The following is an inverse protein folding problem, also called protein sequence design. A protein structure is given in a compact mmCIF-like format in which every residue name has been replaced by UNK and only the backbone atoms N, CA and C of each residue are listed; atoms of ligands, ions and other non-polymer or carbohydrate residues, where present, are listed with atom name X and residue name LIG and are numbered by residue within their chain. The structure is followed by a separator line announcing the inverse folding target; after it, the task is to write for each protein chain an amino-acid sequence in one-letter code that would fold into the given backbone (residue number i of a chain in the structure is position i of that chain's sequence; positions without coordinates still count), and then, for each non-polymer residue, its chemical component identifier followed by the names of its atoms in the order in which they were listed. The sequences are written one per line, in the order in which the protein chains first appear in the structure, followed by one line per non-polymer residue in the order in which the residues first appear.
data_IF_321964558359
#
_entry.id   IF_321964558359
#
_cell.length_a   1.000
_cell.length_b   1.000
_cell.length_c   1.000
_cell.angle_alpha   90.00
_cell.angle_beta   90.00
_cell.angle_gamma   90.00
#
_symmetry.space_group_name_H-M   'P 1'
#
loop_
_entity.id
_entity.type
_entity.pdbx_description
1 polymer ?
#
# COMPACT_ATOMS: atom_id res chain seq x y z
N UNK A 1 63.61 -12.63 -3.05
CA UNK A 1 62.81 -13.26 -3.34
C UNK A 1 61.79 -13.76 -2.03
N UNK A 2 61.15 -12.94 -1.63
CA UNK A 2 60.36 -12.70 -0.48
C UNK A 2 58.51 -12.39 -0.83
N UNK A 3 58.06 -13.46 -0.95
CA UNK A 3 56.49 -13.28 -1.28
C UNK A 3 55.88 -12.46 -0.84
N UNK A 4 55.09 -11.94 -1.29
CA UNK A 4 54.18 -10.92 -0.57
C UNK A 4 53.05 -11.70 -0.21
N UNK A 5 52.50 -11.85 0.85
CA UNK A 5 51.47 -12.20 1.65
C UNK A 5 50.40 -11.79 1.07
N UNK A 6 49.52 -12.56 0.11
CA UNK A 6 48.66 -12.27 -0.44
C UNK A 6 47.34 -12.40 0.35
N UNK A 7 47.00 -11.52 1.33
CA UNK A 7 45.71 -11.29 1.84
C UNK A 7 44.61 -11.94 1.40
N UNK A 8 44.15 -12.72 1.60
CA UNK A 8 42.86 -13.50 0.79
C UNK A 8 42.29 -13.45 2.27
N UNK A 9 41.17 -12.24 2.21
CA UNK A 9 39.94 -11.74 3.13
C UNK A 9 39.03 -12.95 2.49
N UNK A 10 38.78 -13.46 3.39
CA UNK A 10 37.83 -15.05 3.28
C UNK A 10 36.38 -14.27 3.63
N UNK A 11 36.02 -13.50 2.97
CA UNK A 11 34.90 -13.05 3.40
C UNK A 11 33.77 -13.44 4.03
N UNK A 12 33.77 -13.73 4.97
CA UNK A 12 32.77 -15.13 5.54
C UNK A 12 31.18 -14.66 5.46
N UNK A 13 30.25 -15.09 4.77
CA UNK A 13 29.26 -14.59 4.69
C UNK A 13 28.30 -13.81 5.78
N UNK A 14 28.19 -13.14 6.33
CA UNK A 14 27.96 -12.80 7.34
C UNK A 14 26.33 -12.10 6.94
N UNK A 15 25.04 -13.95 6.96
CA UNK A 15 23.65 -13.71 6.59
C UNK A 15 23.43 -12.58 8.17
N UNK A 16 21.99 -11.98 8.27
CA UNK A 16 21.72 -11.43 9.29
C UNK A 16 20.08 -11.75 8.92
N UNK A 17 19.65 -12.40 10.26
CA UNK A 17 18.36 -12.36 9.72
C UNK A 17 17.81 -10.73 10.37
N UNK A 18 16.59 -10.42 9.59
CA UNK A 18 15.54 -9.13 9.11
C UNK A 18 14.72 -9.67 9.22
N UNK A 19 13.69 -9.02 10.67
CA UNK A 19 12.42 -8.99 10.63
C UNK A 19 11.18 -7.81 10.20
N UNK A 20 10.40 -8.17 9.67
CA UNK A 20 9.68 -6.95 8.65
C UNK A 20 8.06 -7.42 9.06
N UNK A 21 7.31 -5.93 9.62
CA UNK A 21 6.28 -6.22 9.65
C UNK A 21 5.57 -5.52 8.41
N UNK A 22 4.48 -6.19 7.98
CA UNK A 22 3.63 -5.31 7.08
C UNK A 22 2.28 -5.06 7.18
N UNK A 23 1.82 -4.42 6.72
CA UNK A 23 0.66 -3.70 6.62
C UNK A 23 -0.66 -4.97 5.86
N UNK A 24 -1.39 -4.89 6.59
CA UNK A 24 -2.52 -6.02 6.28
C UNK A 24 -3.46 -5.32 4.99
N UNK A 25 -3.42 -4.06 4.83
CA UNK A 25 -4.37 -3.19 4.22
C UNK A 25 -3.32 -2.81 2.42
N UNK A 26 -2.67 -2.09 3.21
CA UNK A 26 -1.75 -2.15 1.58
C UNK A 26 -0.47 -2.65 1.13
N UNK A 27 -0.11 -3.81 2.29
CA UNK A 27 1.26 -4.70 1.94
C UNK A 27 2.29 -4.30 1.93
N UNK A 28 2.41 -2.79 2.50
CA UNK A 28 3.67 -1.92 2.31
C UNK A 28 4.22 -3.12 3.59
N UNK A 29 5.95 -3.01 3.38
CA UNK A 29 6.50 -3.41 4.67
C UNK A 29 7.29 -2.37 5.04
N UNK A 30 7.75 -2.30 6.49
CA UNK A 30 7.93 -1.46 7.35
C UNK A 30 9.02 -2.45 8.40
N UNK A 31 9.90 -1.63 9.05
CA UNK A 31 11.40 -2.28 9.78
C UNK A 31 10.80 -2.43 11.25
N UNK A 32 9.99 -1.10 11.53
CA UNK A 32 9.45 -0.92 12.89
C UNK A 32 7.54 -1.36 13.16
N UNK A 33 7.39 -1.94 13.60
CA UNK A 33 5.96 -2.23 14.40
C UNK A 33 4.98 -1.18 14.34
N UNK A 34 5.05 -0.05 15.24
CA UNK A 34 4.47 1.27 15.91
C UNK A 34 4.20 1.99 14.00
N UNK A 35 5.50 1.87 12.89
CA UNK A 35 4.90 2.11 11.65
C UNK A 35 3.91 1.89 10.84
N UNK A 36 3.88 0.25 11.24
CA UNK A 36 3.01 -0.45 10.44
C UNK A 36 1.74 -0.58 11.06
N UNK A 37 1.37 -0.10 12.55
CA UNK A 37 0.21 -0.23 14.00
C UNK A 37 -0.43 0.97 12.93
N UNK A 38 0.55 2.65 12.84
CA UNK A 38 0.18 3.64 12.31
C UNK A 38 -0.16 3.72 11.14
N UNK A 39 0.47 3.16 10.16
CA UNK A 39 -0.14 2.87 8.76
C UNK A 39 -1.67 2.31 8.81
N UNK A 40 -1.90 1.18 9.44
CA UNK A 40 -3.21 0.23 9.55
C UNK A 40 -4.05 1.02 9.95
N UNK A 41 -3.76 2.41 11.47
CA UNK A 41 -4.86 3.04 12.30
C UNK A 41 -5.12 4.06 10.63
N UNK A 42 -4.28 4.20 10.21
CA UNK A 42 -4.19 5.94 9.24
C UNK A 42 -5.62 5.16 7.83
N UNK A 43 -5.58 4.05 7.46
CA UNK A 43 -5.75 4.10 6.62
C UNK A 43 -7.70 4.02 6.83
N UNK A 44 -8.36 4.12 5.77
CA UNK A 44 -9.86 4.46 5.45
C UNK A 44 -10.78 3.15 4.98
N UNK A 45 -11.31 2.76 5.68
CA UNK A 45 -11.81 1.46 4.44
C UNK A 45 -13.26 2.50 3.98
N UNK A 46 -13.52 1.94 3.02
CA UNK A 46 -14.92 2.05 2.25
C UNK A 46 -15.90 1.38 3.06
N UNK A 47 -17.13 1.87 3.68
CA UNK A 47 -18.09 2.01 4.33
C UNK A 47 -19.05 1.08 2.93
N UNK A 48 -19.48 2.20 2.60
CA UNK A 48 -20.69 1.88 1.73
C UNK A 48 -20.67 3.40 0.33
N UNK A 49 -21.64 2.75 -0.46
CA UNK A 49 -21.56 3.78 -1.81
C UNK A 49 -23.21 4.50 -1.78
N UNK A 50 -23.28 5.54 -1.26
CA UNK A 50 -24.18 5.99 -1.11
C UNK A 50 -24.78 6.89 -1.98
N UNK A 51 -24.14 7.37 -2.92
CA UNK A 51 -24.61 7.90 -4.17
C UNK A 51 -23.94 7.47 -5.92
N UNK A 52 -24.57 7.38 -6.73
CA UNK A 52 -23.77 7.28 -8.14
C UNK A 52 -25.16 7.47 -9.26
N UNK A 53 -23.37 8.27 -10.00
CA UNK A 53 -24.20 9.16 -11.18
C UNK A 53 -23.81 8.83 -12.41
N UNK A 54 -24.70 8.51 -13.41
CA UNK A 54 -24.99 7.94 -14.59
C UNK A 54 -25.15 9.03 -15.64
N UNK A 55 -24.82 8.70 -16.57
CA UNK A 55 -25.06 9.45 -18.00
C UNK A 55 -26.35 8.78 -18.95
N UNK A 56 -26.67 9.58 -19.62
CA UNK A 56 -27.84 8.91 -20.87
C UNK A 56 -26.83 8.08 -21.41
N UNK A 57 -27.49 7.01 -22.12
CA UNK A 57 -27.07 5.64 -22.96
C UNK A 57 -26.51 6.78 -24.24
N UNK A 58 -26.68 7.64 -24.82
CA UNK A 58 -26.02 8.56 -25.89
C UNK A 58 -24.41 9.17 -26.04
N UNK A 59 -24.35 8.99 -23.90
CA UNK A 59 -23.02 9.78 -23.83
C UNK A 59 -21.95 8.67 -22.96
N UNK A 60 -22.54 7.83 -22.68
CA UNK A 60 -22.01 6.97 -22.38
C UNK A 60 -22.97 5.23 -22.12
N UNK A 61 -22.05 4.66 -23.53
CA UNK A 61 -23.02 3.04 -23.69
C UNK A 61 -22.56 2.08 -22.49
N UNK A 62 -21.14 2.37 -22.37
CA UNK A 62 -20.87 1.01 -21.38
C UNK A 62 -21.39 0.61 -20.34
N UNK A 63 -22.53 1.99 -19.23
CA UNK A 63 -23.14 1.58 -18.32
C UNK A 63 -22.87 1.88 -16.87
N UNK A 64 -21.38 2.35 -16.72
CA UNK A 64 -20.70 2.81 -15.38
C UNK A 64 -20.83 3.81 -15.21
N UNK A 65 -21.06 4.05 -13.49
CA UNK A 65 -21.55 5.24 -13.39
C UNK A 65 -20.60 6.82 -13.56
N UNK A 66 -20.10 8.17 -13.83
CA UNK A 66 -18.93 8.92 -13.96
C UNK A 66 -18.33 9.07 -12.22
N UNK A 67 -19.30 8.93 -11.75
CA UNK A 67 -19.25 9.36 -10.45
C UNK A 67 -19.71 8.30 -8.95
N UNK A 68 -18.92 8.11 -8.58
CA UNK A 68 -19.63 7.12 -6.90
C UNK A 68 -18.95 7.99 -5.75
N UNK A 69 -20.02 7.98 -4.94
CA UNK A 69 -19.52 8.47 -3.64
C UNK A 69 -19.64 7.94 -2.58
N UNK A 70 -18.25 7.71 -1.99
CA UNK A 70 -18.56 6.75 -0.99
C UNK A 70 -18.26 7.25 0.30
N UNK A 71 -18.91 6.66 1.27
CA UNK A 71 -18.60 6.48 2.51
C UNK A 71 -17.70 5.63 3.86
N UNK A 72 -16.91 6.36 3.88
CA UNK A 72 -15.54 5.97 4.90
C UNK A 72 -15.85 5.15 6.34
N UNK A 73 -15.23 4.74 6.90
CA UNK A 73 -15.45 4.48 8.57
C UNK A 73 -15.59 5.97 9.16
N UNK A 74 -14.49 6.29 9.00
CA UNK A 74 -14.14 8.34 9.48
C UNK A 74 -15.70 8.68 9.55
N UNK A 75 -16.84 8.29 8.79
CA UNK A 75 -17.92 9.00 8.78
C UNK A 75 -17.76 10.07 7.26
N UNK A 76 -16.54 10.38 6.65
CA UNK A 76 -16.24 10.92 5.59
C UNK A 76 -17.07 10.38 4.83
N UNK A 77 -17.49 11.77 3.64
CA UNK A 77 -18.02 10.92 2.42
C UNK A 77 -17.09 11.39 1.14
N UNK A 78 -16.47 10.73 0.49
CA UNK A 78 -15.59 11.59 -0.75
C UNK A 78 -16.27 10.86 -2.19
N UNK A 79 -16.74 11.84 -3.49
CA UNK A 79 -16.35 11.87 -4.93
C UNK A 79 -15.38 11.43 -5.49
N UNK A 80 -15.54 9.82 -5.93
CA UNK A 80 -14.94 9.51 -6.85
C UNK A 80 -15.34 9.80 -8.63
N UNK A 81 -14.71 10.60 -9.39
CA UNK A 81 -15.00 10.19 -10.72
C UNK A 81 -13.66 9.22 -11.30
N UNK A 82 -14.30 8.77 -12.01
CA UNK A 82 -13.31 7.80 -12.94
C UNK A 82 -12.92 8.64 -14.24
#
# INVERSE_FOLDING_TARGET
MNIIINIHINKEEIMKKIEKYRCEICKTEYSDKTDCLQCEKSHKTPVEITNTRYLPYSQNQNGYPVSVTIKFNDGKTLIFKR
#
